data_IF_401245344299
#
_entry.id   IF_401245344299
#
_cell.length_a   1.000
_cell.length_b   1.000
_cell.length_c   1.000
_cell.angle_alpha   90.00
_cell.angle_beta   90.00
_cell.angle_gamma   90.00
#
_symmetry.space_group_name_H-M   'P 1'
#
loop_
_entity.id
_entity.type
_entity.pdbx_description
1 polymer ?
#
# COMPACT_ATOMS: atom_id res chain seq x y z
N UNK A 1 -38.79 57.96 16.86
CA UNK A 1 -38.94 57.95 18.62
C UNK A 1 -39.50 57.09 18.70
N UNK A 2 -39.03 55.60 19.72
CA UNK A 2 -38.44 55.55 20.48
C UNK A 2 -38.24 53.50 20.23
N UNK A 3 -36.95 53.30 20.51
CA UNK A 3 -37.05 51.85 20.14
C UNK A 3 -37.15 50.93 21.89
N UNK A 4 -38.28 50.51 21.98
CA UNK A 4 -38.28 49.50 23.42
C UNK A 4 -37.56 48.07 23.68
N UNK A 5 -37.09 47.73 24.22
CA UNK A 5 -36.18 46.34 24.60
C UNK A 5 -36.98 45.58 25.07
N UNK A 6 -37.23 44.01 24.79
CA UNK A 6 -37.14 42.98 25.73
C UNK A 6 -36.03 42.14 25.64
N UNK A 7 -35.07 42.05 26.45
CA UNK A 7 -33.90 40.96 26.74
C UNK A 7 -34.93 40.17 27.38
N UNK A 8 -34.51 38.72 27.14
CA UNK A 8 -34.73 37.75 28.30
C UNK A 8 -36.41 36.83 28.16
N UNK A 9 -35.83 35.83 27.20
CA UNK A 9 -36.70 34.43 27.54
C UNK A 9 -35.22 33.55 28.04
N UNK A 10 -35.83 32.36 28.70
CA UNK A 10 -35.10 31.51 29.97
C UNK A 10 -34.36 30.09 28.98
N UNK A 11 -32.60 29.88 28.92
CA UNK A 11 -32.65 28.46 28.81
C UNK A 11 -31.16 28.98 28.50
N UNK A 12 -30.18 28.70 29.73
CA UNK A 12 -28.57 28.87 29.40
C UNK A 12 -27.90 27.90 28.79
N UNK A 13 -27.93 28.34 27.57
CA UNK A 13 -27.31 27.42 26.85
C UNK A 13 -26.38 28.33 25.82
N UNK A 14 -25.09 29.04 26.00
CA UNK A 14 -24.37 29.91 24.92
C UNK A 14 -24.59 29.92 23.93
N UNK A 15 -24.61 30.56 23.25
CA UNK A 15 -24.34 31.05 21.56
C UNK A 15 -22.98 30.55 21.14
N UNK A 16 -22.43 29.68 20.51
CA UNK A 16 -21.39 29.54 19.79
C UNK A 16 -20.57 31.05 19.23
N UNK A 17 -19.47 31.55 19.47
CA UNK A 17 -19.09 32.63 19.01
C UNK A 17 -18.84 32.19 17.41
N UNK A 18 -19.06 33.16 16.31
CA UNK A 18 -18.53 33.18 15.08
C UNK A 18 -16.99 33.31 15.21
N UNK A 19 -16.27 32.19 14.59
CA UNK A 19 -15.12 31.82 14.70
C UNK A 19 -14.84 32.72 13.50
N UNK A 20 -13.75 33.90 13.91
CA UNK A 20 -13.01 34.99 13.03
C UNK A 20 -12.21 34.42 11.78
N UNK A 21 -12.48 34.53 10.52
CA UNK A 21 -11.43 34.00 9.68
C UNK A 21 -9.78 34.21 9.96
N UNK A 22 -9.30 34.71 11.23
CA UNK A 22 -8.17 34.59 11.53
C UNK A 22 -7.76 33.11 12.57
N UNK A 23 -8.64 32.35 12.94
CA UNK A 23 -8.02 31.31 13.44
C UNK A 23 -8.14 29.90 12.05
N UNK A 24 -8.41 29.96 11.14
CA UNK A 24 -7.86 28.99 9.85
C UNK A 24 -7.21 29.87 8.95
N UNK A 25 -5.70 30.21 9.66
CA UNK A 25 -4.94 30.60 8.86
C UNK A 25 -3.78 30.04 9.65
N UNK A 26 -4.09 29.85 11.06
CA UNK A 26 -2.73 29.05 11.89
C UNK A 26 -2.74 27.63 11.77
N UNK A 27 -3.37 26.95 10.93
CA UNK A 27 -3.28 25.28 10.65
C UNK A 27 -2.01 25.15 9.66
N UNK A 28 -1.38 25.81 9.23
CA UNK A 28 -0.42 25.81 7.74
C UNK A 28 1.28 25.75 8.71
N UNK A 29 1.54 25.04 9.59
CA UNK A 29 2.74 24.43 9.86
C UNK A 29 2.39 23.54 10.74
N UNK A 30 2.70 22.11 10.02
CA UNK A 30 2.56 20.61 10.17
C UNK A 30 4.31 20.77 11.02
N UNK A 31 4.51 20.89 12.12
CA UNK A 31 6.32 20.93 12.58
C UNK A 31 6.28 19.16 11.79
N UNK A 32 6.99 18.86 11.58
CA UNK A 32 7.82 17.48 10.88
C UNK A 32 7.72 16.92 12.43
N UNK A 33 7.29 15.61 12.80
CA UNK A 33 7.97 14.91 13.60
C UNK A 33 9.38 14.88 13.07
N UNK A 34 9.97 15.08 14.11
CA UNK A 34 11.84 14.94 14.37
C UNK A 34 11.57 13.86 13.78
N UNK A 35 12.46 13.41 12.50
CA UNK A 35 12.79 11.81 11.73
C UNK A 35 13.80 11.61 12.68
N UNK A 36 13.87 10.31 13.58
CA UNK A 36 14.96 9.77 14.20
C UNK A 36 16.15 9.54 12.60
N UNK A 37 17.33 10.75 13.11
CA UNK A 37 18.36 10.80 12.13
C UNK A 37 19.06 9.91 12.59
N UNK A 38 18.72 8.37 13.09
CA UNK A 38 19.52 6.77 12.81
C UNK A 38 19.89 6.45 11.69
N UNK A 39 20.82 6.17 11.44
CA UNK A 39 21.58 5.61 10.02
C UNK A 39 21.67 4.10 10.88
N UNK A 40 20.51 3.42 10.51
CA UNK A 40 20.64 1.90 11.36
C UNK A 40 21.25 0.73 10.93
N UNK A 41 22.44 1.50 9.64
CA UNK A 41 23.58 0.46 9.10
C UNK A 41 22.89 -0.36 7.92
N UNK A 42 23.47 -1.66 7.45
CA UNK A 42 23.15 -2.30 6.87
C UNK A 42 21.75 -3.49 7.44
N UNK A 43 21.17 -2.98 7.47
CA UNK A 43 19.94 -4.15 7.75
C UNK A 43 19.61 -5.51 7.08
N UNK A 44 19.93 -6.26 7.58
CA UNK A 44 19.62 -7.89 6.63
C UNK A 44 18.03 -7.85 7.24
N UNK A 45 17.60 -7.94 5.80
CA UNK A 45 16.26 -8.13 5.71
C UNK A 45 15.97 -9.85 6.23
N UNK A 46 14.64 -9.95 7.30
CA UNK A 46 14.73 -11.07 7.59
C UNK A 46 12.59 -11.31 7.99
N UNK A 47 12.77 -12.32 7.18
CA UNK A 47 11.15 -12.64 8.15
C UNK A 47 10.23 -12.51 9.08
N UNK A 48 9.66 -11.84 9.38
CA UNK A 48 8.83 -11.74 11.24
C UNK A 48 7.95 -12.52 11.05
N UNK A 49 7.76 -13.14 12.43
CA UNK A 49 5.91 -13.84 12.39
C UNK A 49 5.36 -12.97 13.16
N UNK A 50 3.96 -13.09 12.63
CA UNK A 50 2.82 -12.13 12.66
C UNK A 50 1.69 -12.68 13.06
N UNK A 51 0.83 -12.14 13.95
CA UNK A 51 -0.43 -12.24 14.60
C UNK A 51 -1.18 -11.46 14.21
N UNK A 52 -2.53 -11.81 13.59
CA UNK A 52 -3.24 -10.81 13.51
C UNK A 52 -5.13 -10.97 14.03
N UNK A 53 -5.76 -10.32 14.74
CA UNK A 53 -7.24 -10.50 14.99
C UNK A 53 -7.71 -9.87 14.23
N UNK A 54 -8.79 -10.12 13.45
CA UNK A 54 -10.00 -9.18 13.10
C UNK A 54 -11.25 -9.88 13.08
N UNK A 55 -11.70 -10.44 14.45
CA UNK A 55 -12.76 -10.96 15.01
C UNK A 55 -13.60 -10.08 15.14
N UNK A 56 -13.14 -9.01 16.01
CA UNK A 56 -14.18 -7.48 15.78
C UNK A 56 -13.99 -6.52 15.18
N UNK A 57 -13.28 -5.86 13.79
CA UNK A 57 -12.59 -5.32 13.05
C UNK A 57 -14.05 -5.24 12.11
N UNK A 58 -14.05 -4.22 11.78
CA UNK A 58 -15.99 -4.30 11.35
C UNK A 58 -15.45 -4.41 9.56
N UNK A 59 -16.33 -4.58 8.56
CA UNK A 59 -16.31 -4.10 6.93
C UNK A 59 -15.57 -2.97 6.86
N UNK A 60 -16.16 -1.41 7.45
CA UNK A 60 -15.67 -0.51 7.00
C UNK A 60 -14.67 0.08 8.47
N UNK A 61 -13.99 -0.55 8.03
CA UNK A 61 -12.34 -0.65 9.09
C UNK A 61 -12.19 0.78 9.17
N UNK A 62 -12.50 1.87 8.29
CA UNK A 62 -12.09 3.10 8.81
C UNK A 62 -13.49 4.22 8.75
N UNK A 63 -14.29 3.87 10.03
CA UNK A 63 -15.51 4.35 10.40
C UNK A 63 -15.65 5.83 9.32
N UNK A 64 -17.06 6.37 8.56
CA UNK A 64 -17.43 7.32 7.96
C UNK A 64 -16.66 7.01 6.55
N UNK A 65 -15.45 6.45 6.13
CA UNK A 65 -14.37 6.39 4.79
C UNK A 65 -14.75 5.11 4.08
N UNK A 66 -16.02 4.90 4.09
CA UNK A 66 -16.30 3.35 3.28
C UNK A 66 -15.43 2.96 1.78
N UNK A 67 -14.97 4.12 1.35
CA UNK A 67 -14.90 3.99 0.32
C UNK A 67 -12.97 3.24 0.39
N UNK A 68 -12.81 4.28 1.28
CA UNK A 68 -10.96 4.30 1.86
C UNK A 68 -10.89 2.97 2.47
N UNK A 69 -11.85 2.02 3.63
CA UNK A 69 -12.16 0.97 3.59
C UNK A 69 -12.13 -0.16 2.58
N UNK A 70 -12.88 0.23 1.72
CA UNK A 70 -13.14 -0.98 0.41
C UNK A 70 -11.99 -0.65 -0.18
N UNK A 71 -11.20 0.42 -0.80
CA UNK A 71 -10.14 0.27 -1.51
C UNK A 71 -9.12 -0.12 -0.95
N UNK A 72 -8.78 0.45 0.52
CA UNK A 72 -7.13 -0.56 0.63
C UNK A 72 -7.26 -1.89 1.01
N UNK A 73 -9.14 -2.60 1.35
CA UNK A 73 -9.18 -4.10 1.48
C UNK A 73 -9.07 -4.73 0.40
N UNK A 74 -8.88 -3.96 -0.90
CA UNK A 74 -9.24 -4.68 -2.37
C UNK A 74 -7.65 -5.33 -2.46
N UNK A 75 -6.77 -4.26 -1.73
CA UNK A 75 -5.04 -5.05 -2.03
C UNK A 75 -4.96 -6.37 -1.98
N UNK A 76 -6.03 -6.91 -0.50
CA UNK A 76 -5.69 -7.93 -0.65
C UNK A 76 -6.18 -8.97 -1.61
N UNK A 77 -6.91 -8.39 -1.74
CA UNK A 77 -7.43 -9.40 -3.56
C UNK A 77 -6.35 -10.12 -4.50
N UNK A 78 -4.85 -8.98 -4.60
CA UNK A 78 -4.14 -9.26 -5.38
C UNK A 78 -2.69 -9.80 -4.22
N UNK A 79 -2.29 -9.14 -3.21
CA UNK A 79 -0.88 -8.98 -2.82
C UNK A 79 -0.29 -10.82 -2.69
N UNK A 80 -1.56 -11.26 -2.62
CA UNK A 80 -0.90 -12.77 -1.80
C UNK A 80 -0.74 -13.74 -3.70
N UNK A 81 -0.96 -13.74 -4.16
CA UNK A 81 -0.69 -13.69 -5.74
C UNK A 81 0.71 -12.92 -6.46
N UNK A 82 0.44 -11.68 -6.28
CA UNK A 82 1.96 -10.77 -6.61
C UNK A 82 2.78 -11.01 -6.13
N UNK A 83 3.11 -11.67 -4.80
CA UNK A 83 4.18 -11.78 -3.68
C UNK A 83 4.84 -13.31 -4.20
N UNK A 84 3.68 -13.96 -4.65
CA UNK A 84 4.16 -15.29 -4.78
C UNK A 84 4.77 -15.60 -5.87
N UNK A 85 4.05 -14.15 -7.02
CA UNK A 85 4.87 -14.63 -8.30
C UNK A 85 5.87 -13.48 -8.22
N UNK A 86 6.51 -12.48 -7.34
CA UNK A 86 7.95 -12.33 -6.84
C UNK A 86 8.85 -13.32 -6.43
N UNK A 87 8.02 -13.78 -5.32
CA UNK A 87 9.16 -14.95 -4.71
C UNK A 87 9.91 -16.25 -6.05
N UNK A 88 8.85 -16.43 -6.63
CA UNK A 88 8.77 -17.66 -7.75
C UNK A 88 9.86 -16.55 -9.00
N UNK A 89 9.65 -15.21 -9.42
CA UNK A 89 10.34 -15.30 -10.31
C UNK A 89 12.12 -14.63 -9.41
N UNK A 90 12.14 -14.22 -8.64
CA UNK A 90 13.30 -14.11 -8.07
C UNK A 90 14.03 -15.72 -7.31
N UNK A 91 13.66 -16.47 -6.84
CA UNK A 91 14.09 -17.81 -7.42
C UNK A 91 14.87 -17.99 -8.36
N UNK A 92 13.82 -18.06 -9.64
CA UNK A 92 14.23 -17.95 -10.74
C UNK A 92 15.93 -17.24 -10.95
N UNK A 93 15.86 -16.04 -10.67
CA UNK A 93 16.99 -14.71 -10.68
C UNK A 93 18.39 -15.22 -10.00
N UNK A 94 18.00 -16.00 -8.92
CA UNK A 94 19.11 -16.26 -7.60
C UNK A 94 19.97 -16.71 -8.16
N UNK A 95 19.51 -18.02 -8.93
CA UNK A 95 21.28 -18.61 -8.93
C UNK A 95 21.99 -17.96 -9.90
N UNK A 96 21.77 -16.79 -10.57
CA UNK A 96 22.50 -15.78 -11.60
C UNK A 96 23.11 -14.99 -10.91
N UNK A 97 23.09 -14.51 -10.42
CA UNK A 97 23.38 -13.32 -9.18
C UNK A 97 24.63 -13.53 -8.46
N UNK A 98 25.49 -13.60 -9.34
CA UNK A 98 26.55 -13.35 -8.36
C UNK A 98 27.50 -12.24 -7.53
N UNK A 99 26.65 -11.27 -7.18
CA UNK A 99 26.96 -10.15 -6.72
C UNK A 99 26.47 -11.09 -4.97
N UNK A 100 27.27 -11.27 -4.17
CA UNK A 100 27.35 -12.23 -2.62
C UNK A 100 26.32 -11.04 -2.09
N UNK A 101 25.96 -9.97 -1.96
CA UNK A 101 25.32 -9.02 -1.19
C UNK A 101 23.69 -9.00 -1.61
N UNK A 102 23.65 -8.70 -3.17
CA UNK A 102 22.43 -8.84 -3.65
C UNK A 102 21.60 -10.35 -3.57
N UNK A 103 22.59 -10.98 -3.56
CA UNK A 103 22.44 -12.84 -3.24
C UNK A 103 21.36 -12.57 -2.13
N UNK A 104 21.92 -12.17 -1.22
CA UNK A 104 21.43 -12.00 0.06
C UNK A 104 20.38 -11.40 0.49
N UNK A 105 20.39 -10.18 0.46
CA UNK A 105 19.11 -9.12 0.19
C UNK A 105 18.03 -10.18 -0.63
N UNK A 106 18.26 -10.94 -1.84
CA UNK A 106 17.05 -11.19 -2.71
C UNK A 106 16.39 -12.12 -1.77
N UNK A 107 17.24 -13.20 -1.09
CA UNK A 107 17.19 -14.20 -0.18
C UNK A 107 16.29 -13.70 1.07
N UNK A 108 16.86 -12.45 1.34
CA UNK A 108 15.96 -11.66 2.62
C UNK A 108 14.33 -11.70 2.15
N UNK A 109 14.28 -10.79 0.74
CA UNK A 109 12.60 -10.23 0.48
C UNK A 109 11.90 -11.46 0.20
N UNK A 110 12.69 -12.79 -0.77
CA UNK A 110 11.76 -14.02 -0.95
C UNK A 110 11.10 -14.38 0.56
N UNK A 111 11.88 -14.20 1.95
CA UNK A 111 11.55 -14.68 3.03
C UNK A 111 10.13 -13.77 3.73
N UNK A 112 10.39 -12.26 3.39
CA UNK A 112 9.32 -11.99 3.82
C UNK A 112 8.37 -11.61 3.06
N UNK A 113 8.76 -11.83 1.70
CA UNK A 113 7.12 -11.58 0.72
C UNK A 113 6.54 -12.97 0.96
N UNK A 114 7.07 -14.22 1.27
CA UNK A 114 6.27 -15.13 1.68
C UNK A 114 5.63 -14.93 2.95
N UNK A 115 5.85 -14.42 3.37
CA UNK A 115 5.35 -13.64 5.19
C UNK A 115 3.95 -13.25 4.67
N UNK A 116 4.14 -11.92 4.27
CA UNK A 116 3.33 -11.00 3.23
C UNK A 116 1.90 -11.67 2.50
N UNK A 117 2.62 -12.71 1.75
CA UNK A 117 1.33 -13.41 0.70
C UNK A 117 0.48 -14.33 2.09
N UNK A 118 1.36 -14.91 2.57
CA UNK A 118 0.60 -15.84 3.70
C UNK A 118 -0.46 -15.09 4.18
N UNK A 119 -0.06 -13.96 4.86
CA UNK A 119 -0.42 -13.19 5.83
C UNK A 119 -2.21 -12.58 4.83
N UNK A 120 -1.44 -12.36 4.13
CA UNK A 120 -2.68 -11.47 3.47
C UNK A 120 -4.00 -12.18 2.84
N UNK A 121 -3.45 -13.96 2.09
CA UNK A 121 -4.34 -14.72 2.09
C UNK A 121 -5.08 -15.14 3.52
N UNK A 122 -4.44 -14.70 4.60
CA UNK A 122 -5.56 -15.15 5.95
C UNK A 122 -6.67 -14.35 5.93
N UNK A 123 -6.14 -13.09 5.54
CA UNK A 123 -7.07 -11.88 5.63
C UNK A 123 -8.25 -12.20 4.65
N UNK A 124 -8.20 -12.57 3.42
CA UNK A 124 -9.32 -13.02 2.44
C UNK A 124 -10.24 -13.71 3.05
N UNK A 125 -10.29 -14.61 4.13
CA UNK A 125 -10.86 -16.04 4.52
C UNK A 125 -11.20 -15.49 6.24
N UNK A 126 -10.68 -15.14 7.14
CA UNK A 126 -10.58 -14.53 7.89
C UNK A 126 -11.17 -13.12 8.35
N UNK A 127 -11.31 -12.32 7.14
CA UNK A 127 -11.78 -10.85 7.28
C UNK A 127 -12.77 -10.96 5.96
N UNK A 128 -12.48 -11.09 4.83
CA UNK A 128 -13.33 -10.82 3.96
C UNK A 128 -14.62 -11.63 3.83
N UNK A 129 -14.11 -12.90 3.64
CA UNK A 129 -15.27 -14.40 4.03
C UNK A 129 -16.14 -14.01 4.82
N UNK A 130 -15.66 -13.76 5.92
CA UNK A 130 -16.27 -13.25 7.80
C UNK A 130 -17.14 -12.41 7.45
N UNK A 131 -16.50 -11.56 6.63
CA UNK A 131 -18.04 -10.45 6.26
C UNK A 131 -19.27 -10.79 5.47
N UNK A 132 -19.09 -11.94 5.08
CA UNK A 132 -19.70 -12.18 3.22
C UNK A 132 -19.81 -11.81 2.08
N UNK A 133 -17.99 -11.50 2.35
CA UNK A 133 -17.42 -10.60 0.86
C UNK A 133 -16.54 -12.02 0.55
N UNK A 134 -17.31 -12.89 -0.09
CA UNK A 134 -16.25 -14.01 -0.93
C UNK A 134 -15.02 -13.57 -1.86
N UNK A 135 -13.95 -13.68 -1.90
CA UNK A 135 -12.86 -13.80 -2.30
C UNK A 135 -12.71 -14.34 -2.78
N UNK A 136 -13.09 -15.64 -3.70
CA UNK A 136 -12.42 -16.72 -4.37
C UNK A 136 -12.57 -16.35 -5.92
N UNK A 137 -13.99 -15.63 -6.01
CA UNK A 137 -14.18 -15.52 -7.90
C UNK A 137 -12.83 -14.59 -7.81
N UNK A 138 -12.60 -13.68 -7.41
CA UNK A 138 -11.38 -12.56 -7.34
C UNK A 138 -9.73 -13.16 -7.64
N UNK A 139 -9.93 -14.24 -6.48
CA UNK A 139 -8.56 -14.45 -6.24
C UNK A 139 -8.46 -15.61 -7.82
N UNK A 140 -9.26 -16.27 -8.18
CA UNK A 140 -9.54 -17.10 -9.33
C UNK A 140 -8.55 -15.91 -10.72
N UNK A 141 -9.16 -14.75 -10.85
CA UNK A 141 -8.40 -13.77 -11.43
C UNK A 141 -7.48 -13.28 -11.37
N UNK A 142 -7.00 -12.94 -9.78
CA UNK A 142 -5.53 -13.30 -9.78
C UNK A 142 -4.51 -13.90 -10.24
N UNK A 143 -5.13 -15.03 -9.94
CA UNK A 143 -4.15 -16.20 -10.25
C UNK A 143 -3.62 -16.52 -11.46
N UNK A 144 -5.07 -16.14 -12.43
CA UNK A 144 -4.54 -16.07 -14.07
C UNK A 144 -3.90 -14.85 -14.04
N UNK A 145 -4.08 -13.73 -13.63
CA UNK A 145 -3.04 -12.25 -14.06
C UNK A 145 -1.36 -12.94 -13.93
N UNK A 146 -0.99 -13.53 -12.48
CA UNK A 146 -0.08 -13.51 -12.05
C UNK A 146 0.69 -14.99 -12.56
N UNK A 147 -0.06 -16.28 -12.47
CA UNK A 147 0.63 -17.30 -13.30
C UNK A 147 0.54 -17.38 -15.00
N UNK A 148 -0.68 -16.96 -15.58
CA UNK A 148 -0.82 -16.99 -16.99
C UNK A 148 -0.17 -16.06 -17.79
N UNK A 149 -0.45 -14.58 -17.40
CA UNK A 149 -0.08 -13.36 -18.21
C UNK A 149 1.48 -12.96 -17.93
N UNK A 150 1.47 -12.70 -16.42
CA UNK A 150 3.03 -12.41 -16.09
C UNK A 150 3.64 -13.08 -15.67
N UNK A 151 3.47 -14.62 -15.41
CA UNK A 151 4.34 -15.57 -14.83
C UNK A 151 4.93 -16.37 -15.87
N UNK A 152 6.14 -17.16 -15.56
CA UNK A 152 6.85 -17.55 -16.48
C UNK A 152 6.14 -18.20 -17.88
N UNK A 153 6.80 -18.16 -18.97
CA UNK A 153 6.23 -18.99 -20.09
C UNK A 153 7.44 -20.25 -20.79
N UNK A 154 7.54 -20.98 -21.24
CA UNK A 154 8.52 -21.91 -22.35
C UNK A 154 8.53 -20.62 -23.69
N UNK A 155 9.88 -20.70 -24.05
CA UNK A 155 10.36 -20.00 -24.77
C UNK A 155 11.28 -20.72 -25.83
N UNK A 156 11.18 -20.66 -26.84
CA UNK A 156 12.16 -21.25 -27.99
C UNK A 156 13.33 -20.94 -27.89
N UNK A 157 14.06 -20.31 -27.28
CA UNK A 157 15.52 -20.24 -27.05
C UNK A 157 15.63 -19.43 -25.58
N UNK A 158 17.31 -20.18 -25.69
CA UNK A 158 17.77 -19.50 -24.09
C UNK A 158 17.57 -17.52 -24.03
N UNK A 159 18.09 -17.41 -25.05
CA UNK A 159 17.91 -16.01 -24.84
C UNK A 159 16.75 -14.97 -25.05
N UNK A 160 15.40 -15.67 -25.06
CA UNK A 160 14.03 -15.22 -25.48
C UNK A 160 13.45 -15.15 -23.82
N UNK A 161 14.12 -16.61 -23.23
CA UNK A 161 13.97 -17.13 -21.49
C UNK A 161 14.52 -15.65 -20.80
N UNK A 162 15.90 -15.51 -21.40
CA UNK A 162 16.04 -14.76 -20.42
C UNK A 162 15.67 -13.10 -20.90
N UNK A 163 14.92 -12.80 -21.95
CA UNK A 163 14.51 -11.57 -21.94
C UNK A 163 13.46 -11.35 -21.04
N UNK A 164 12.44 -12.99 -21.50
CA UNK A 164 11.23 -12.79 -20.57
C UNK A 164 11.22 -12.63 -19.11
N UNK A 165 12.41 -13.08 -18.13
CA UNK A 165 12.83 -12.99 -16.81
C UNK A 165 12.83 -11.50 -16.67
N UNK A 166 13.68 -10.80 -17.34
CA UNK A 166 14.36 -9.34 -17.10
C UNK A 166 12.95 -8.81 -17.57
N UNK A 167 11.89 -8.51 -18.21
CA UNK A 167 11.13 -8.03 -18.20
C UNK A 167 9.91 -8.46 -16.83
N UNK A 168 10.19 -9.45 -16.86
CA UNK A 168 9.46 -9.32 -15.37
C UNK A 168 10.11 -8.93 -14.24
N UNK A 169 11.40 -8.89 -13.85
CA UNK A 169 11.92 -8.24 -12.74
C UNK A 169 11.52 -6.33 -13.25
N UNK A 170 11.94 -6.50 -14.59
CA UNK A 170 11.20 -4.54 -14.84
C UNK A 170 9.67 -4.31 -14.05
N UNK A 171 9.27 -5.57 -14.17
CA UNK A 171 8.31 -5.55 -13.44
C UNK A 171 7.42 -5.56 -12.38
N UNK A 172 8.78 -6.25 -11.49
CA UNK A 172 8.82 -6.56 -10.29
C UNK A 172 9.20 -5.14 -9.82
N UNK A 173 10.36 -4.24 -10.00
CA UNK A 173 10.78 -3.09 -9.64
C UNK A 173 10.47 -2.11 -9.90
N UNK A 174 9.47 -1.98 -10.55
CA UNK A 174 8.15 -0.93 -10.99
C UNK A 174 6.45 -1.42 -9.65
N UNK A 175 6.58 -2.35 -9.70
CA UNK A 175 5.57 -2.40 -8.79
C UNK A 175 5.88 -2.04 -7.16
N UNK A 176 6.90 -3.05 -7.07
CA UNK A 176 7.63 -2.53 -5.58
C UNK A 176 8.10 -1.10 -5.34
N UNK A 177 8.22 -0.01 -6.26
CA UNK A 177 8.70 1.16 -6.32
C UNK A 177 7.02 1.53 -5.89
N UNK A 178 5.85 1.39 -6.66
CA UNK A 178 4.29 1.57 -6.03
C UNK A 178 3.98 1.32 -4.29
N UNK A 179 4.39 0.21 -4.19
CA UNK A 179 4.35 -0.55 -2.52
C UNK A 179 4.83 0.30 -1.93
N UNK A 180 6.17 0.12 -2.24
CA UNK A 180 7.18 1.15 -1.13
C UNK A 180 6.56 2.80 -0.78
N UNK A 181 6.31 3.25 -1.99
CA UNK A 181 5.32 4.44 -1.71
C UNK A 181 4.04 4.58 -1.19
N UNK A 182 3.44 3.42 -1.27
CA UNK A 182 1.85 2.98 -0.42
C UNK A 182 2.48 2.84 1.37
N UNK A 183 3.78 2.15 1.75
CA UNK A 183 4.70 2.05 2.43
C UNK A 183 4.71 3.38 3.40
N UNK A 184 5.51 4.30 2.62
CA UNK A 184 5.56 5.30 3.25
C UNK A 184 4.27 6.31 3.51
N UNK A 185 3.47 5.85 2.51
CA UNK A 185 2.08 6.77 2.60
C UNK A 185 1.44 5.96 4.16
N UNK A 186 1.09 4.52 4.33
CA UNK A 186 0.78 4.29 5.13
C UNK A 186 0.85 4.47 6.89
N UNK A 187 2.82 4.78 6.57
CA UNK A 187 3.08 4.86 7.78
C UNK A 187 3.42 6.28 8.36
N UNK A 188 3.11 7.26 7.35
CA UNK A 188 2.46 8.56 8.00
C UNK A 188 1.51 8.80 7.54
N UNK A 189 0.28 8.09 7.38
CA UNK A 189 -0.99 7.99 7.12
C UNK A 189 -1.85 8.45 8.45
N UNK A 190 -2.72 9.74 9.20
CA UNK A 190 -3.24 9.87 10.12
C UNK A 190 -4.89 9.15 10.68
N UNK A 191 -4.57 7.74 10.01
CA UNK A 191 -5.92 6.89 9.85
C UNK A 191 -6.48 7.15 11.01
N UNK A 192 -5.67 7.14 12.23
CA UNK A 192 -6.51 7.54 13.84
C UNK A 192 -7.39 8.53 13.37
N UNK A 193 -7.49 9.46 13.06
CA UNK A 193 -8.17 10.85 13.12
C UNK A 193 -9.61 10.05 12.62
N UNK A 194 -9.66 9.62 11.98
CA UNK A 194 -10.88 8.53 11.12
C UNK A 194 -11.33 7.21 12.19
N UNK A 195 -11.14 7.35 13.59
CA UNK A 195 -10.97 6.27 14.49
C UNK A 195 -11.03 4.80 13.45
N UNK A 196 -9.95 5.09 12.53
CA UNK A 196 -9.47 3.45 11.97
C UNK A 196 -9.22 2.23 12.88
N UNK A 197 -9.95 0.84 12.74
CA UNK A 197 -9.80 -0.19 13.49
C UNK A 197 -8.09 -0.45 13.07
N UNK A 198 -7.55 -0.57 14.69
CA UNK A 198 -5.85 -0.96 14.67
C UNK A 198 -5.46 -1.93 14.18
N UNK A 199 -6.12 -3.25 14.35
CA UNK A 199 -5.59 -4.37 13.97
C UNK A 199 -5.32 -4.49 12.55
N UNK A 200 -6.61 -3.74 11.41
CA UNK A 200 -6.10 -3.58 10.03
C UNK A 200 -4.76 -2.34 9.89
N UNK A 201 -5.08 -1.67 10.53
CA UNK A 201 -3.97 -0.59 10.32
C UNK A 201 -2.75 -0.97 10.85
N UNK A 202 -2.34 -2.07 11.81
CA UNK A 202 -1.30 -2.31 11.84
C UNK A 202 -0.82 -3.44 10.97
N UNK A 203 -1.39 -4.03 10.48
CA UNK A 203 -1.45 -4.96 8.94
C UNK A 203 -1.02 -4.30 8.09
N UNK A 204 -1.49 -3.27 7.55
CA UNK A 204 -0.83 -2.12 6.70
C UNK A 204 0.18 -1.50 6.95
N UNK A 205 0.56 -0.98 8.04
CA UNK A 205 2.16 -0.42 8.36
C UNK A 205 3.00 -1.43 8.70
N UNK A 206 2.54 -2.73 8.92
CA UNK A 206 4.01 -3.79 9.35
C UNK A 206 4.44 -3.68 7.77
N UNK A 207 3.25 -4.46 6.74
CA UNK A 207 3.93 -4.79 5.90
C UNK A 207 4.59 -3.15 4.94
N UNK A 208 3.49 -2.39 4.72
CA UNK A 208 4.12 -1.00 4.65
C UNK A 208 5.67 -0.93 4.97
N UNK A 209 6.17 -0.72 6.46
CA UNK A 209 7.42 -0.75 6.70
C UNK A 209 8.32 -1.97 5.99
N UNK A 210 8.05 -2.98 5.98
CA UNK A 210 8.68 -3.67 5.36
C UNK A 210 9.40 -3.40 3.45
N UNK A 211 7.96 -3.00 3.28
CA UNK A 211 7.94 -2.47 1.93
C UNK A 211 9.22 -1.18 1.82
N UNK A 212 9.24 -0.71 2.93
CA UNK A 212 10.56 0.60 2.95
C UNK A 212 11.89 -0.49 3.12
N UNK A 213 11.95 -1.65 3.78
CA UNK A 213 13.34 -2.17 4.57
C UNK A 213 13.29 -2.59 2.83
N UNK A 214 12.92 -3.09 1.90
CA UNK A 214 13.36 -3.83 1.16
C UNK A 214 13.25 -2.82 -0.34
N UNK A 215 13.18 -1.57 -0.15
CA UNK A 215 12.66 -1.02 -1.30
C UNK A 215 13.67 -0.83 -2.73
N UNK A 216 14.91 -0.75 -2.09
CA UNK A 216 15.93 -0.92 -3.01
C UNK A 216 16.52 -2.26 -3.48
N UNK A 217 16.30 -3.34 -3.21
CA UNK A 217 16.35 -5.03 -3.87
C UNK A 217 15.45 -5.56 -5.03
N UNK A 218 14.43 -5.05 -5.18
CA UNK A 218 13.57 -5.08 -6.09
C UNK A 218 14.24 -4.18 -7.63
N UNK A 219 14.68 -3.07 -7.44
CA UNK A 219 15.82 -2.09 -8.05
C UNK A 219 17.09 -2.70 -8.68
N UNK A 220 17.69 -3.09 -7.64
CA UNK A 220 19.21 -3.36 -8.09
C UNK A 220 19.25 -4.84 -8.57
N UNK A 221 18.06 -5.41 -8.30
CA UNK A 221 18.18 -6.97 -9.19
C UNK A 221 17.86 -6.76 -10.79
N UNK A 222 16.95 -5.76 -10.68
CA UNK A 222 15.68 -5.20 -12.37
C UNK A 222 17.38 -4.36 -12.49
N UNK A 223 18.51 -3.62 -12.29
CA UNK A 223 19.32 -2.93 -12.62
C UNK A 223 20.32 -3.89 -13.04
N UNK A 224 20.79 -5.26 -12.12
CA UNK A 224 21.86 -6.22 -12.59
C UNK A 224 21.55 -6.75 -13.36
N UNK A 225 20.30 -7.29 -14.08
CA UNK A 225 19.53 -7.69 -14.87
C UNK A 225 19.90 -6.82 -16.48
N UNK A 226 19.98 -5.59 -16.09
CA UNK A 226 20.75 -5.07 -17.52
C UNK A 226 18.83 -3.89 -17.70
N UNK A 227 18.08 -4.07 -16.87
CA UNK A 227 17.05 -3.17 -17.09
C UNK A 227 17.29 -1.62 -17.21
N UNK A 228 17.50 -1.27 -18.39
CA UNK A 228 17.68 0.46 -18.62
C UNK A 228 16.79 1.77 -17.83
N UNK A 229 16.62 2.53 -18.53
CA UNK A 229 15.47 3.67 -18.07
C UNK A 229 14.42 3.35 -19.11
N UNK A 230 14.52 3.13 -19.81
CA UNK A 230 13.52 3.19 -21.47
C UNK A 230 12.28 1.73 -20.63
N UNK A 231 13.08 0.51 -20.32
CA UNK A 231 12.37 -0.89 -19.84
C UNK A 231 11.43 -0.61 -18.58
N UNK A 232 12.68 0.55 -17.74
CA UNK A 232 11.84 0.51 -15.89
C UNK A 232 10.68 1.36 -16.36
N UNK A 233 10.91 2.13 -17.07
CA UNK A 233 9.65 3.47 -16.96
C UNK A 233 8.29 2.68 -17.94
N UNK A 234 8.43 2.24 -18.88
CA UNK A 234 7.68 1.18 -19.42
C UNK A 234 7.06 0.04 -18.55
N UNK A 235 7.78 -0.57 -17.94
CA UNK A 235 7.24 -1.55 -16.93
C UNK A 235 6.26 -0.41 -15.92
N UNK A 236 6.60 0.67 -15.39
CA UNK A 236 5.88 1.32 -14.43
C UNK A 236 4.72 2.08 -15.62
N UNK A 237 5.13 1.98 -16.55
CA UNK A 237 3.09 3.09 -17.43
C UNK A 237 2.66 1.56 -17.10
N UNK A 238 2.97 0.30 -17.64
CA UNK A 238 2.12 -0.71 -17.93
C UNK A 238 1.70 -0.93 -16.19
N UNK A 239 2.65 -1.06 -15.62
CA UNK A 239 2.31 -1.70 -14.02
C UNK A 239 1.03 -0.84 -13.79
N UNK A 240 1.09 0.63 -13.98
CA UNK A 240 0.53 2.01 -13.11
C UNK A 240 -0.92 1.31 -13.70
N UNK A 241 -0.99 1.25 -14.97
CA UNK A 241 -2.52 1.05 -15.80
C UNK A 241 -3.17 0.18 -15.37
N UNK A 242 -2.03 -1.23 -15.38
CA UNK A 242 -2.87 -2.64 -14.63
C UNK A 242 -3.47 -2.22 -12.68
N UNK A 243 -2.53 -1.65 -12.13
CA UNK A 243 -3.03 -1.21 -11.01
C UNK A 243 -4.36 -0.61 -10.80
N UNK A 244 -4.18 0.53 -11.50
CA UNK A 244 -5.81 1.40 -11.42
C UNK A 244 -6.99 0.25 -11.97
N UNK A 245 -6.91 -0.28 -13.08
CA UNK A 245 -7.90 -1.37 -13.57
C UNK A 245 -8.18 -2.38 -12.62
N UNK A 246 -7.64 -2.95 -12.13
CA UNK A 246 -7.41 -4.02 -10.91
C UNK A 246 -7.86 -3.26 -9.40
N UNK A 247 -7.63 -2.40 -8.87
CA UNK A 247 -8.02 -1.90 -7.87
C UNK A 247 -9.23 -1.52 -8.07
N UNK A 248 -9.62 -0.11 -9.19
CA UNK A 248 -11.23 -0.01 -9.97
C UNK A 248 -12.00 -1.20 -9.50
N UNK A 249 -11.58 -2.59 -10.32
CA UNK A 249 -12.39 -3.57 -10.13
C UNK A 249 -12.68 -4.11 -8.68
N UNK A 250 -11.40 -4.28 -7.80
CA UNK A 250 -11.37 -4.90 -6.25
C UNK A 250 -12.24 -4.13 -5.80
N UNK A 251 -12.14 -2.60 -5.49
CA UNK A 251 -13.03 -1.73 -4.92
C UNK A 251 -14.86 -1.74 -5.65
N UNK A 252 -14.85 -2.33 -6.97
CA UNK A 252 -16.26 -2.37 -6.92
C UNK A 252 -16.41 -3.92 -6.81
N UNK A 253 -15.72 -4.54 -6.81
CA UNK A 253 -16.03 -6.17 -6.15
C UNK A 253 -16.50 -6.09 -4.90
N UNK A 254 -16.23 -5.58 -3.81
CA UNK A 254 -16.14 -5.35 -2.27
C UNK A 254 -17.70 -4.28 -2.45
N UNK A 255 -17.57 -3.24 -3.11
CA UNK A 255 -18.82 -2.64 -2.83
C UNK A 255 -20.00 -2.82 -3.16
N UNK A 256 -20.03 -4.14 -4.39
CA UNK A 256 -21.09 -4.95 -4.83
C UNK A 256 -21.56 -5.84 -3.98
N UNK A 257 -20.28 -6.79 -3.00
CA UNK A 257 -20.78 -7.37 -1.78
C UNK A 257 -21.69 -7.02 -0.62
N UNK A 258 -20.97 -5.65 -0.87
CA UNK A 258 -21.45 -4.49 0.95
C UNK A 258 -22.81 -4.19 0.86
N UNK A 259 -23.82 -4.80 1.50
CA UNK A 259 -25.07 -4.53 1.43
C UNK A 259 -25.81 -3.58 1.78
N UNK A 260 -24.79 -2.59 2.72
CA UNK A 260 -24.54 -0.97 3.52
C UNK A 260 -24.54 -0.43 2.28
N UNK A 261 -23.89 -0.61 1.45
CA UNK A 261 -24.07 0.24 -0.11
C UNK A 261 -24.52 0.17 -0.93
N UNK A 262 -25.25 0.94 -1.62
CA UNK A 262 -25.56 0.88 -2.76
C UNK A 262 -24.63 0.79 -4.09
N UNK A 263 -25.14 -0.40 -4.81
CA UNK A 263 -24.22 -0.67 -6.18
C UNK A 263 -23.94 0.48 -6.83
N UNK A 264 -22.61 1.08 -6.80
CA UNK A 264 -22.46 2.53 -7.76
C UNK A 264 -21.55 1.53 -9.19
N UNK A 265 -21.78 2.86 -10.68
CA UNK A 265 -21.19 2.64 -10.89
C UNK A 265 -19.39 3.33 -10.90
N UNK A 266 -19.03 2.92 -11.81
CA UNK A 266 -17.65 3.42 -11.68
C UNK A 266 -17.58 4.52 -11.62
N UNK A 267 -18.30 5.63 -12.35
CA UNK A 267 -17.66 7.00 -12.14
C UNK A 267 -18.20 7.25 -10.90
N UNK A 268 -19.40 6.86 -10.15
CA UNK A 268 -19.13 7.45 -8.99
C UNK A 268 -18.31 7.10 -8.22
N UNK A 269 -17.46 5.80 -8.00
CA UNK A 269 -17.13 4.94 -7.04
C UNK A 269 -15.36 6.15 -7.66
N UNK A 270 -15.33 6.35 -8.63
CA UNK A 270 -14.28 7.33 -8.77
C UNK A 270 -14.24 9.31 -7.76
N UNK A 271 -15.70 9.38 -8.30
CA UNK A 271 -15.73 10.52 -7.19
C UNK A 271 -16.02 10.37 -6.12
N UNK A 272 -16.31 9.12 -5.06
CA UNK A 272 -15.85 8.19 -4.37
C UNK A 272 -14.53 8.52 -4.01
N UNK A 273 -13.09 8.01 -4.25
CA UNK A 273 -11.91 7.93 -4.38
C UNK A 273 -11.52 9.21 -4.16
N UNK A 274 -11.25 10.03 -5.09
CA UNK A 274 -11.30 11.46 -5.19
C UNK A 274 -11.56 12.53 -3.49
N UNK A 275 -12.79 11.95 -3.36
CA UNK A 275 -13.38 12.37 -2.08
C UNK A 275 -12.55 11.83 -0.84
N UNK A 276 -12.56 10.91 -0.37
CA UNK A 276 -11.49 10.05 0.28
C UNK A 276 -9.67 10.78 0.06
N UNK A 277 -9.34 10.81 -1.06
CA UNK A 277 -8.01 11.32 -1.38
C UNK A 277 -7.83 12.56 -0.59
N UNK A 278 -8.84 13.48 -1.02
CA UNK A 278 -8.93 14.96 -0.36
C UNK A 278 -8.90 14.85 1.22
N UNK A 279 -9.93 14.06 1.74
CA UNK A 279 -10.21 14.44 3.15
C UNK A 279 -8.61 13.26 3.89
N UNK A 280 -7.60 12.55 3.05
CA UNK A 280 -6.62 12.09 3.71
C UNK A 280 -6.88 10.45 4.24
N UNK A 281 -7.98 10.29 3.82
CA UNK A 281 -8.23 8.64 4.12
C UNK A 281 -7.48 7.57 3.19
N UNK A 282 -6.74 8.42 2.22
CA UNK A 282 -6.52 7.52 1.03
C UNK A 282 -5.05 8.10 0.50
N UNK A 283 -4.05 7.84 -0.58
CA UNK A 283 -3.06 8.90 -0.90
C UNK A 283 -3.40 9.81 -1.88
N UNK A 284 -3.11 11.19 -1.40
CA UNK A 284 -3.38 12.16 -1.83
C UNK A 284 -2.52 12.21 -3.63
N UNK A 285 -3.70 13.10 -4.63
CA UNK A 285 -2.75 13.26 -6.07
C UNK A 285 -1.62 13.74 -5.98
N UNK A 286 -0.98 14.71 -4.94
CA UNK A 286 -0.37 15.48 -5.25
C UNK A 286 0.78 14.78 -4.38
N UNK A 287 1.19 13.91 -4.06
CA UNK A 287 2.07 12.70 -3.59
C UNK A 287 2.02 11.85 -4.29
N UNK A 288 1.20 11.43 -5.39
CA UNK A 288 0.66 10.37 -6.29
C UNK A 288 1.94 10.68 -7.53
N UNK A 289 1.65 12.70 -7.69
CA UNK A 289 1.99 12.89 -8.84
C UNK A 289 3.61 13.65 -8.97
N UNK A 290 3.76 13.70 -7.13
CA UNK A 290 5.39 13.57 -7.11
C UNK A 290 6.13 12.40 -6.91
N UNK A 291 5.71 11.39 -6.61
CA UNK A 291 5.86 10.40 -6.87
C UNK A 291 6.33 9.50 -7.75
N UNK A 292 5.80 10.07 -9.06
CA UNK A 292 5.88 9.55 -10.50
C UNK A 292 6.62 10.58 -11.07
N UNK A 293 6.78 11.49 -10.73
CA UNK A 293 7.69 12.42 -11.22
C UNK A 293 8.99 12.14 -10.50
N UNK A 294 9.31 11.65 -9.69
CA UNK A 294 11.13 10.85 -8.79
C UNK A 294 10.84 9.66 -9.62
N UNK A 295 10.26 8.46 -9.72
CA UNK A 295 10.40 7.33 -10.70
C UNK A 295 10.83 7.62 -11.74
N UNK A 296 10.44 8.68 -12.66
CA UNK A 296 10.60 9.51 -14.46
C UNK A 296 11.74 10.04 -14.32
N UNK A 297 12.78 10.19 -13.20
CA UNK A 297 14.05 10.47 -13.26
C UNK A 297 15.16 9.74 -13.74
N UNK A 298 16.22 10.25 -14.87
CA UNK A 298 17.22 9.09 -15.42
C UNK A 298 17.95 8.83 -14.18
N UNK A 299 18.28 9.26 -13.13
CA UNK A 299 19.24 8.69 -11.90
C UNK A 299 18.26 8.77 -11.17
N UNK A 300 17.03 8.07 -11.32
CA UNK A 300 16.08 7.56 -10.09
C UNK A 300 16.98 6.79 -8.83
N UNK A 301 16.20 6.66 -8.30
CA UNK A 301 16.77 5.90 -6.74
C UNK A 301 16.15 5.43 -5.54
N UNK A 302 15.85 4.29 -5.66
CA UNK A 302 14.41 4.03 -4.11
C UNK A 302 14.85 4.84 -2.65
N UNK A 303 16.25 4.72 -3.01
CA UNK A 303 16.66 5.30 -0.93
C UNK A 303 16.02 6.35 -0.83
N UNK A 304 15.28 7.43 -1.39
CA UNK A 304 14.47 8.39 -0.94
C UNK A 304 13.17 8.06 -0.78
N UNK A 305 12.38 6.94 -1.09
CA UNK A 305 10.57 6.42 -0.86
C UNK A 305 11.23 5.88 0.40
N UNK A 306 10.42 6.52 1.40
CA UNK A 306 10.29 6.14 3.29
C UNK A 306 11.67 6.38 3.55
N UNK A 307 11.80 5.94 5.33
CA UNK A 307 12.70 6.13 5.55
C UNK A 307 12.81 5.09 6.61
N UNK A 308 13.95 4.36 6.37
CA UNK A 308 14.46 3.30 7.26
C UNK A 308 14.41 2.64 8.26
N UNK A 309 14.82 4.12 8.99
CA UNK A 309 14.50 3.89 11.15
C UNK A 309 13.27 4.46 10.92
N UNK A 310 12.37 5.05 10.27
CA UNK A 310 11.35 5.44 11.15
C UNK A 310 10.78 2.93 10.88
N UNK A 311 10.90 2.67 9.27
CA UNK A 311 10.38 1.52 8.81
C UNK A 311 10.28 0.80 10.54
N UNK A 312 12.01 0.71 10.44
CA UNK A 312 12.69 -0.60 11.54
C UNK A 312 11.93 -0.21 13.03
N UNK A 313 11.88 1.12 13.27
CA UNK A 313 11.65 1.60 14.42
C UNK A 313 9.98 1.13 14.80
N UNK A 314 8.82 1.48 13.52
CA UNK A 314 7.42 0.60 13.25
C UNK A 314 7.71 -0.80 13.89
N UNK A 315 8.43 -1.38 12.99
CA UNK A 315 8.50 -2.99 13.17
C UNK A 315 8.89 -3.74 14.69
N UNK A 316 9.48 -2.61 15.21
CA UNK A 316 10.10 -2.86 16.57
C UNK A 316 8.81 -2.71 17.95
N UNK A 317 7.90 -2.25 17.27
CA UNK A 317 6.71 -1.66 18.28
C UNK A 317 5.43 -2.62 17.35
N UNK A 318 5.10 -2.74 16.48
CA UNK A 318 4.13 -3.44 15.81
C UNK A 318 3.61 -4.80 16.82
N UNK A 319 2.33 -4.43 17.49
CA UNK A 319 2.05 -5.38 18.12
C UNK A 319 1.66 -6.87 17.54
N UNK A 320 1.00 -6.83 15.97
CA UNK A 320 0.89 -8.31 15.43
C UNK A 320 2.60 -9.31 15.75
N UNK A 321 3.27 -8.25 15.27
CA UNK A 321 5.14 -8.93 15.10
C UNK A 321 5.05 -9.48 17.27
N UNK A 322 4.92 -8.15 18.05
CA UNK A 322 5.30 -8.33 19.37
C UNK A 322 4.65 -9.69 19.42
N UNK A 323 2.89 -9.93 19.39
CA UNK A 323 2.17 -11.12 19.81
C UNK A 323 2.79 -12.49 19.23
N UNK A 324 3.58 -12.75 18.18
CA UNK A 324 4.29 -13.57 17.91
C UNK A 324 5.37 -14.00 18.59
N UNK A 325 6.17 -13.00 18.79
CA UNK A 325 7.89 -13.39 19.20
C UNK A 325 8.20 -13.95 20.74
#
# INVERSE_FOLDING_TARGET
>A
MSRGNPATRPNGVPRPKPTSRRSLMALRNGKKVDAIDVDPGDVTLQARNVNFDWSRTPLHWIPGEPIASHTLSAINLILPEGERWFCATFTEALPLINDDRLRADVRGFIGQEAMHAETHNVVLYEFLDAHDVDPRPFVLQSEFLMRKVLGRREMGSARAQRQQLVERLAFIGAIEHMTAFLGDWILNARLEDFDADPSMTDLYRWHGAEEVEHRNVAHDVAMYFGVGYFRRNLAMLVSYLAFLVVMTRGLKFIVHADPTMRDRGYFSLWMGLFAAMRRGSLPGLTSLFRGALRYLHPRYSPQAEGDTAQAIAYLAKSPAARAAA
#
